data_IF_293017354380
#
_entry.id   IF_293017354380
#
_cell.length_a   1.000
_cell.length_b   1.000
_cell.length_c   1.000
_cell.angle_alpha   90.00
_cell.angle_beta   90.00
_cell.angle_gamma   90.00
#
_symmetry.space_group_name_H-M   'P 1'
#
loop_
_entity.id
_entity.type
_entity.pdbx_description
1 polymer ?
#
# COMPACT_ATOMS: atom_id res chain seq x y z
N UNK A 1 0.69 -3.88 9.32
CA UNK A 1 0.73 -4.25 10.88
C UNK A 1 1.88 -3.71 12.09
N UNK A 2 3.62 -3.52 12.01
CA UNK A 2 4.42 -3.76 12.30
C UNK A 2 4.46 -2.32 12.41
N UNK A 3 4.59 -1.26 11.65
CA UNK A 3 4.26 -0.28 10.91
C UNK A 3 3.41 0.57 11.84
N UNK A 4 2.11 0.19 11.88
CA UNK A 4 0.90 0.44 12.25
C UNK A 4 0.98 0.45 14.00
N UNK A 5 1.68 -0.68 14.44
CA UNK A 5 1.43 -0.58 16.08
C UNK A 5 2.70 -0.05 16.70
N UNK A 6 3.68 0.49 15.77
CA UNK A 6 5.02 1.40 15.95
C UNK A 6 4.08 2.99 16.08
N UNK A 7 3.50 3.01 15.15
CA UNK A 7 3.02 4.66 15.16
C UNK A 7 2.00 5.14 16.20
N UNK A 8 1.30 3.53 16.37
CA UNK A 8 0.36 3.31 17.56
C UNK A 8 1.12 3.75 19.40
N UNK A 9 2.23 3.29 19.33
CA UNK A 9 2.84 2.94 20.55
C UNK A 9 3.76 4.57 20.50
N UNK A 10 4.26 5.18 19.77
CA UNK A 10 4.72 6.80 19.29
C UNK A 10 3.88 7.67 19.54
N UNK A 11 2.39 7.58 18.98
CA UNK A 11 1.04 8.53 19.43
C UNK A 11 1.14 8.30 21.31
N UNK A 12 0.96 7.48 21.89
CA UNK A 12 1.26 7.40 23.64
C UNK A 12 2.52 7.72 24.09
N UNK A 13 3.44 7.89 23.76
CA UNK A 13 4.56 8.27 24.33
C UNK A 13 5.20 9.54 24.05
N UNK A 14 4.81 10.01 22.94
CA UNK A 14 4.83 11.76 22.34
C UNK A 14 3.60 12.44 22.70
N UNK A 15 2.55 12.05 23.43
CA UNK A 15 1.89 12.60 23.73
C UNK A 15 1.69 13.70 24.98
N UNK A 16 2.47 13.64 26.13
CA UNK A 16 2.78 14.95 26.90
C UNK A 16 3.54 15.59 26.04
N UNK A 17 4.22 15.52 25.19
CA UNK A 17 4.70 16.51 24.57
C UNK A 17 3.74 17.66 23.24
N UNK A 18 2.34 16.70 22.77
CA UNK A 18 1.63 16.93 22.23
C UNK A 18 2.32 17.17 20.92
N UNK A 19 2.63 16.22 20.64
CA UNK A 19 3.02 15.96 18.92
C UNK A 19 2.51 14.91 18.22
N UNK A 20 1.90 15.62 17.13
CA UNK A 20 1.23 14.62 16.32
C UNK A 20 2.01 13.29 16.05
N UNK A 21 1.86 12.27 15.74
CA UNK A 21 2.17 11.02 14.79
C UNK A 21 0.96 10.93 13.88
N UNK A 22 1.06 10.78 12.09
CA UNK A 22 0.42 10.63 11.48
C UNK A 22 1.04 9.63 10.65
N UNK A 23 0.50 8.94 10.34
CA UNK A 23 0.23 7.15 9.13
C UNK A 23 0.26 7.37 7.80
N UNK A 24 0.89 7.85 7.30
CA UNK A 24 0.36 7.58 5.45
C UNK A 24 0.53 6.63 5.24
N UNK A 25 -0.70 5.60 4.43
CA UNK A 25 -0.55 4.54 3.98
C UNK A 25 -0.71 4.51 2.38
N UNK A 26 -0.30 4.69 1.57
CA UNK A 26 0.02 4.70 -0.02
C UNK A 26 -0.43 3.52 -0.58
N UNK A 27 -1.79 3.10 -1.63
CA UNK A 27 -1.39 2.10 -2.06
C UNK A 27 -0.69 1.74 -3.51
N UNK A 28 -1.07 1.77 -4.28
CA UNK A 28 -0.15 1.52 -5.41
C UNK A 28 -0.14 2.76 -5.96
N UNK A 29 0.83 3.61 -6.83
CA UNK A 29 1.28 4.89 -6.94
C UNK A 29 1.60 4.86 -8.00
N UNK A 30 1.27 5.86 -9.22
CA UNK A 30 1.79 5.59 -10.28
C UNK A 30 3.20 6.22 -10.39
N UNK A 31 4.34 5.53 -10.14
CA UNK A 31 5.70 5.96 -10.73
C UNK A 31 6.26 4.96 -11.45
N UNK A 32 7.22 5.78 -11.76
CA UNK A 32 8.69 4.98 -12.87
C UNK A 32 8.79 3.57 -12.73
N UNK A 33 8.70 3.30 -11.36
CA UNK A 33 8.70 2.02 -10.82
C UNK A 33 7.54 1.32 -11.51
N UNK A 34 6.63 1.47 -11.63
CA UNK A 34 5.66 0.37 -12.16
C UNK A 34 5.66 -0.04 -14.34
N UNK A 35 6.92 0.90 -14.67
CA UNK A 35 7.14 1.21 -16.25
C UNK A 35 7.67 -0.55 -16.06
N UNK A 36 8.41 -0.90 -15.55
CA UNK A 36 9.33 -2.07 -15.85
C UNK A 36 8.44 -3.66 -15.38
N UNK A 37 7.80 -3.62 -14.45
CA UNK A 37 7.25 -4.54 -13.31
C UNK A 37 6.87 -5.66 -13.99
N UNK A 38 5.94 -5.25 -15.46
CA UNK A 38 5.10 -6.11 -15.91
C UNK A 38 6.60 -7.56 -16.79
N UNK A 39 7.17 -6.29 -17.21
CA UNK A 39 8.74 -7.17 -18.24
C UNK A 39 9.54 -7.90 -16.93
N UNK A 40 9.84 -7.36 -16.06
CA UNK A 40 10.77 -8.31 -15.29
C UNK A 40 9.74 -9.05 -14.70
N UNK A 41 8.15 -9.11 -14.04
CA UNK A 41 7.57 -10.71 -13.78
C UNK A 41 7.98 -11.40 -15.42
N UNK A 42 7.74 -11.37 -16.58
CA UNK A 42 7.75 -11.88 -17.69
C UNK A 42 9.28 -12.88 -17.89
N UNK A 43 10.24 -11.50 -17.69
CA UNK A 43 11.41 -11.94 -17.65
C UNK A 43 11.62 -13.01 -17.08
N UNK A 44 11.62 -12.85 -15.17
CA UNK A 44 11.36 -14.06 -14.43
C UNK A 44 11.30 -15.45 -14.68
N UNK A 45 9.94 -14.80 -15.25
CA UNK A 45 8.93 -16.50 -15.67
C UNK A 45 10.03 -16.95 -16.65
N UNK A 46 10.35 -16.27 -17.69
CA UNK A 46 11.58 -17.33 -18.63
C UNK A 46 12.88 -17.54 -18.28
N UNK A 47 13.21 -17.31 -16.90
CA UNK A 47 14.06 -17.91 -16.20
C UNK A 47 13.86 -18.92 -15.57
N UNK A 48 12.65 -19.66 -15.29
CA UNK A 48 12.17 -20.48 -14.38
C UNK A 48 12.44 -22.14 -15.96
N UNK A 49 13.22 -22.75 -14.74
CA UNK A 49 12.84 -24.30 -15.91
C UNK A 49 11.63 -24.91 -16.04
N UNK A 50 11.52 -25.64 -17.03
CA UNK A 50 10.41 -26.08 -17.76
C UNK A 50 9.50 -26.78 -16.26
N UNK A 51 10.27 -27.96 -15.45
CA UNK A 51 9.34 -28.25 -14.40
C UNK A 51 8.61 -27.22 -13.75
N UNK A 52 9.40 -25.94 -13.27
CA UNK A 52 8.75 -25.12 -12.54
C UNK A 52 7.89 -24.16 -13.47
N UNK A 53 7.83 -23.55 -14.49
CA UNK A 53 7.24 -23.28 -15.41
C UNK A 53 5.89 -23.82 -15.13
N UNK A 54 5.78 -24.88 -15.30
CA UNK A 54 5.00 -25.61 -15.76
C UNK A 54 3.71 -26.35 -13.85
N UNK A 55 4.61 -25.95 -12.99
CA UNK A 55 4.19 -26.01 -11.86
C UNK A 55 3.88 -24.81 -11.08
N UNK A 56 4.27 -23.31 -11.76
CA UNK A 56 3.16 -22.38 -11.55
C UNK A 56 2.46 -21.50 -12.53
N UNK A 57 2.71 -22.56 -13.30
CA UNK A 57 1.18 -21.52 -14.88
C UNK A 57 0.80 -20.62 -14.13
N UNK A 58 -0.15 -21.36 -13.54
CA UNK A 58 -1.92 -20.44 -13.12
C UNK A 58 -0.99 -19.21 -12.25
N UNK A 59 0.23 -19.33 -11.14
CA UNK A 59 -0.03 -18.16 -10.36
C UNK A 59 1.00 -17.57 -11.30
N UNK A 60 2.21 -17.76 -11.79
CA UNK A 60 2.46 -16.72 -12.68
C UNK A 60 1.32 -15.89 -14.00
N UNK A 61 0.27 -16.52 -14.56
CA UNK A 61 -0.67 -15.42 -14.95
C UNK A 61 -1.59 -15.27 -14.01
N UNK A 62 -1.75 -15.71 -12.94
CA UNK A 62 -2.56 -14.86 -11.83
C UNK A 62 -2.17 -13.51 -11.33
N UNK A 63 -0.99 -13.15 -10.83
CA UNK A 63 -0.05 -12.17 -10.65
C UNK A 63 0.83 -11.35 -11.83
N UNK A 64 0.30 -11.83 -12.95
CA UNK A 64 0.89 -10.58 -14.19
C UNK A 64 -0.68 -10.05 -14.10
N UNK A 65 -1.82 -10.79 -14.40
CA UNK A 65 -2.95 -10.28 -14.05
C UNK A 65 -3.27 -9.26 -13.11
N UNK A 66 -2.91 -9.46 -12.24
CA UNK A 66 -3.19 -8.40 -11.05
C UNK A 66 -2.27 -7.36 -10.87
N UNK A 67 -0.67 -7.44 -11.33
CA UNK A 67 -0.05 -6.55 -11.51
C UNK A 67 -0.65 -5.14 -12.38
N UNK A 68 -1.07 -5.84 -14.00
CA UNK A 68 -1.70 -4.97 -14.88
C UNK A 68 -2.69 -4.14 -14.02
N UNK A 69 -3.36 -5.06 -13.06
CA UNK A 69 -4.83 -4.46 -12.87
C UNK A 69 -4.29 -3.18 -11.63
N UNK A 70 -3.14 -3.34 -10.66
CA UNK A 70 -2.58 -2.09 -10.09
C UNK A 70 -2.05 -1.11 -10.45
N UNK A 71 -1.16 -1.65 -11.85
CA UNK A 71 -0.85 -0.36 -12.00
C UNK A 71 -1.59 0.21 -12.96
N UNK A 72 -2.76 -0.02 -13.38
CA UNK A 72 -3.88 0.47 -13.57
C UNK A 72 -4.85 1.68 -13.06
N UNK A 73 -5.10 0.56 -11.86
CA UNK A 73 -5.63 1.80 -10.40
C UNK A 73 -4.69 2.19 -9.55
N UNK A 74 -3.19 2.17 -10.25
CA UNK A 74 -2.37 3.41 -9.49
C UNK A 74 -2.85 4.32 -9.33
N UNK A 75 -2.81 5.35 -8.54
CA UNK A 75 -2.67 6.52 -8.20
C UNK A 75 -2.03 7.67 -8.62
N UNK A 76 -2.02 9.13 -8.38
CA UNK A 76 -1.50 10.19 -8.73
C UNK A 76 -0.29 10.41 -7.51
N UNK A 77 0.72 10.05 -7.73
CA UNK A 77 1.48 11.20 -6.41
C UNK A 77 1.52 12.26 -5.74
N UNK A 78 0.28 12.95 -6.66
CA UNK A 78 0.49 14.47 -5.61
C UNK A 78 -1.03 14.07 -4.71
N UNK A 79 -1.85 12.72 -4.55
CA UNK A 79 -2.57 12.34 -3.63
C UNK A 79 -1.69 12.27 -2.15
N UNK A 80 -0.74 11.35 -2.56
CA UNK A 80 0.46 11.57 -1.54
C UNK A 80 1.01 12.72 -0.77
N UNK A 81 1.74 13.39 -1.43
CA UNK A 81 2.07 14.63 -1.33
C UNK A 81 1.02 15.64 -0.50
N UNK A 82 -0.19 15.71 -1.00
CA UNK A 82 -1.06 16.57 -0.69
C UNK A 82 -1.39 15.95 1.36
N UNK A 83 -1.55 14.60 1.16
CA UNK A 83 -1.57 13.67 2.64
C UNK A 83 -0.38 14.20 3.79
N UNK A 84 0.61 14.58 2.76
CA UNK A 84 1.67 14.81 4.17
C UNK A 84 1.64 16.18 4.28
N UNK A 85 1.31 17.61 3.38
CA UNK A 85 1.34 18.74 3.55
C UNK A 85 0.46 19.05 4.53
N UNK A 86 -0.98 18.13 4.06
CA UNK A 86 -2.29 18.33 5.40
C UNK A 86 -1.56 17.74 6.74
N UNK A 87 -0.61 16.51 6.88
CA UNK A 87 -0.20 15.87 7.95
C UNK A 87 0.70 16.92 8.79
N UNK A 88 1.71 17.50 8.10
CA UNK A 88 2.54 18.75 8.35
C UNK A 88 2.16 19.79 8.73
N UNK A 89 0.79 20.25 8.51
CA UNK A 89 0.52 21.66 8.03
C UNK A 89 -0.60 22.01 9.41
N UNK A 90 -1.60 20.90 9.43
CA UNK A 90 -2.64 21.08 10.02
C UNK A 90 -2.76 21.26 11.37
N UNK A 91 -3.50 22.31 11.83
CA UNK A 91 -3.54 22.12 13.51
C UNK A 91 -4.36 20.40 14.34
N UNK A 92 -4.65 19.76 13.34
CA UNK A 92 -5.72 18.59 13.55
C UNK A 92 -5.46 17.78 12.69
N UNK A 93 -3.99 17.03 12.67
CA UNK A 93 -3.77 15.96 11.52
C UNK A 93 -4.15 14.54 12.11
N UNK A 94 -4.90 14.19 10.53
CA UNK A 94 -5.66 12.74 11.23
C UNK A 94 -3.95 11.61 11.23
N UNK A 95 -4.73 10.56 12.34
CA UNK A 95 -3.67 9.75 12.94
C UNK A 95 -3.69 8.66 11.51
N UNK A 96 -4.82 8.70 10.48
CA UNK A 96 -4.00 7.90 9.25
C UNK A 96 -4.86 8.40 8.06
N UNK A 97 -3.85 8.07 7.10
CA UNK A 97 -4.14 8.61 5.51
C UNK A 97 -4.21 7.71 4.64
N UNK A 98 -5.34 7.10 4.49
CA UNK A 98 -5.44 5.83 3.57
C UNK A 98 -5.86 6.40 2.19
N UNK A 99 -5.17 6.10 1.10
CA UNK A 99 -4.87 6.87 -0.41
C UNK A 99 -5.71 6.21 -1.06
N UNK A 100 -6.00 5.18 -1.12
CA UNK A 100 -6.25 4.16 -1.60
C UNK A 100 -7.63 3.54 -2.03
N UNK A 101 -8.59 2.73 -2.30
CA UNK A 101 -9.58 2.18 -1.97
C UNK A 101 -9.57 0.55 -1.36
N UNK A 102 -8.85 0.22 -1.70
CA UNK A 102 -8.54 -0.99 -1.33
C UNK A 102 -7.78 -1.24 0.00
N UNK A 103 -6.75 0.09 0.76
CA UNK A 103 -6.74 0.30 2.08
C UNK A 103 -7.54 0.63 2.66
N UNK A 104 -9.01 1.67 2.16
CA UNK A 104 -10.40 1.68 3.08
C UNK A 104 -11.14 0.85 2.49
N UNK A 105 -11.28 -0.71 1.59
CA UNK A 105 -12.64 -1.33 1.92
C UNK A 105 -11.55 -2.16 3.19
N UNK A 106 -10.19 -3.07 2.94
CA UNK A 106 -9.49 -3.33 4.14
C UNK A 106 -10.13 -2.63 5.60
N UNK A 107 -10.49 -1.80 5.68
CA UNK A 107 -10.58 -0.98 7.39
C UNK A 107 -11.91 -1.37 7.33
N UNK A 108 -13.17 -0.90 6.62
CA UNK A 108 -14.26 -1.54 6.81
C UNK A 108 -14.70 -2.97 6.76
N UNK A 109 -13.84 -3.32 6.70
CA UNK A 109 -13.97 -5.29 6.53
C UNK A 109 -13.81 -5.71 7.90
N UNK A 110 -12.28 -5.00 8.22
CA UNK A 110 -11.77 -5.24 10.11
C UNK A 110 -12.69 -4.55 10.93
N UNK A 111 -13.43 -3.36 10.66
CA UNK A 111 -14.17 -2.84 11.94
C UNK A 111 -15.42 -3.87 11.93
N UNK A 112 -15.89 -4.43 10.59
CA UNK A 112 -17.47 -5.17 10.88
C UNK A 112 -16.67 -6.55 11.54
N UNK A 113 -15.42 -7.28 11.44
CA UNK A 113 -15.00 -8.30 12.17
C UNK A 113 -14.67 -8.10 13.56
N UNK A 114 -14.55 -7.19 14.15
CA UNK A 114 -14.68 -6.70 15.47
C UNK A 114 -15.64 -6.39 16.22
N UNK A 115 -16.68 -5.70 15.66
CA UNK A 115 -17.88 -5.76 16.48
C UNK A 115 -19.12 -7.29 16.12
N UNK A 116 -18.09 -8.44 15.87
CA UNK A 116 -19.25 -9.61 15.31
C UNK A 116 -18.43 -10.52 16.62
#
# INVERSE_FOLDING_TARGET
YAIESLADALRMELRPWRIPVSLVEPGPIRTDMWADVLEDHDRMAEKLSDGHRRLYASHLAGTRKLLGRMQKLAADPKKVSKAVDHALTSRRPKRRYLLDVASRAQKAVRLRLRDA
#
